data_IF_719683571621
#
_entry.id   IF_719683571621
#
_cell.length_a   1.000
_cell.length_b   1.000
_cell.length_c   1.000
_cell.angle_alpha   90.00
_cell.angle_beta   90.00
_cell.angle_gamma   90.00
#
_symmetry.space_group_name_H-M   'P 1'
#
loop_
_entity.id
_entity.type
_entity.pdbx_description
1 polymer ?
#
# COMPACT_ATOMS: atom_id res chain seq x y z
N UNK A 1 25.61 31.73 26.81
CA UNK A 1 26.38 30.66 25.44
C UNK A 1 25.84 29.19 25.76
N UNK A 2 26.52 28.47 26.48
CA UNK A 2 26.60 27.01 26.18
C UNK A 2 24.82 26.88 26.08
N UNK A 3 23.86 27.27 27.67
CA UNK A 3 22.48 26.86 27.31
C UNK A 3 21.56 27.47 25.83
N UNK A 4 22.14 28.19 24.93
CA UNK A 4 21.12 28.63 23.70
C UNK A 4 21.79 27.77 22.67
N UNK A 5 23.27 27.43 22.59
CA UNK A 5 23.87 26.04 22.04
C UNK A 5 23.36 24.43 22.05
N UNK A 6 22.85 24.45 23.10
CA UNK A 6 22.06 23.19 23.34
C UNK A 6 20.44 23.26 23.25
N UNK A 7 19.86 24.44 23.09
CA UNK A 7 18.29 24.47 22.93
C UNK A 7 18.18 24.24 21.23
N UNK A 8 19.29 25.25 20.63
CA UNK A 8 19.26 24.71 19.29
C UNK A 8 19.69 23.77 18.58
N UNK A 9 20.32 22.51 19.82
CA UNK A 9 20.53 21.47 19.09
C UNK A 9 19.29 20.53 19.45
N UNK A 10 19.41 21.00 20.30
CA UNK A 10 17.09 19.96 20.68
C UNK A 10 16.45 20.32 19.60
N UNK A 11 16.13 21.70 19.35
CA UNK A 11 15.39 22.10 18.43
C UNK A 11 15.17 21.52 17.14
N UNK A 12 17.01 21.24 16.50
CA UNK A 12 17.21 21.20 15.45
C UNK A 12 17.06 19.20 14.92
N UNK A 13 17.22 18.65 16.16
CA UNK A 13 16.51 17.47 16.47
C UNK A 13 15.18 16.33 16.06
N UNK A 14 14.87 17.77 16.53
CA UNK A 14 13.01 17.85 16.65
C UNK A 14 12.70 18.09 15.02
N UNK A 15 13.52 18.78 14.38
CA UNK A 15 12.91 18.90 13.10
C UNK A 15 13.28 17.88 11.86
N UNK A 16 13.84 16.84 12.47
CA UNK A 16 13.96 15.70 11.81
C UNK A 16 13.18 14.49 12.24
N UNK A 17 11.86 14.86 12.78
CA UNK A 17 10.98 13.80 13.07
C UNK A 17 9.53 14.41 12.44
N UNK A 18 9.49 15.01 11.51
CA UNK A 18 8.24 15.01 10.28
C UNK A 18 8.19 13.86 10.05
N UNK A 19 7.07 12.97 10.60
CA UNK A 19 6.37 12.11 10.00
C UNK A 19 5.96 12.49 8.62
N UNK A 20 6.33 11.47 7.99
CA UNK A 20 6.13 11.50 6.58
C UNK A 20 4.31 11.26 6.00
N UNK A 21 4.40 12.28 5.57
CA UNK A 21 2.79 12.35 5.75
C UNK A 21 1.82 10.93 4.76
N UNK A 22 2.34 9.67 4.92
CA UNK A 22 2.02 8.65 4.02
C UNK A 22 3.31 7.47 3.45
N UNK A 23 2.37 6.96 3.88
CA UNK A 23 3.80 5.48 3.44
C UNK A 23 3.37 5.33 1.51
N UNK A 24 4.34 5.14 0.45
CA UNK A 24 4.27 4.62 -0.38
C UNK A 24 4.94 3.11 -1.14
N UNK A 25 3.76 3.16 -1.63
CA UNK A 25 4.40 0.99 -2.75
C UNK A 25 4.34 1.47 -3.75
N UNK A 26 5.19 0.46 -4.47
CA UNK A 26 5.29 0.47 -6.01
C UNK A 26 4.94 -1.19 -6.01
N UNK A 27 4.43 -1.27 -7.31
CA UNK A 27 4.43 -2.56 -7.73
C UNK A 27 4.79 -2.45 -9.21
N UNK A 28 6.02 -3.23 -9.48
CA UNK A 28 6.32 -2.99 -10.98
C UNK A 28 6.67 -4.35 -11.06
N UNK A 29 6.67 -4.62 -12.48
CA UNK A 29 7.36 -6.21 -12.78
C UNK A 29 7.57 -5.50 -14.61
N UNK A 30 8.74 -6.30 -14.58
CA UNK A 30 9.08 -5.82 -16.23
C UNK A 30 9.45 -7.31 -17.24
N UNK A 31 9.20 -7.30 -18.06
CA UNK A 31 9.24 -8.12 -19.31
C UNK A 31 10.27 -7.98 -20.47
N UNK A 32 11.24 -8.12 -21.11
CA UNK A 32 12.34 -7.61 -22.23
C UNK A 32 12.74 -6.60 -22.14
N UNK A 33 13.04 -5.56 -21.01
CA UNK A 33 12.80 -4.37 -20.80
C UNK A 33 11.84 -3.37 -20.65
N UNK A 34 10.69 -3.91 -20.92
CA UNK A 34 9.28 -3.11 -20.83
C UNK A 34 8.66 -3.34 -19.88
N UNK A 35 8.04 -2.65 -18.88
CA UNK A 35 7.11 -2.62 -17.70
C UNK A 35 5.54 -3.50 -18.62
N UNK A 36 5.62 -4.39 -17.58
CA UNK A 36 4.26 -5.35 -17.34
C UNK A 36 3.19 -4.61 -17.12
N UNK A 37 3.85 -4.37 -15.84
CA UNK A 37 2.43 -3.64 -15.13
C UNK A 37 3.76 -2.29 -13.68
N UNK A 38 3.10 -1.53 -14.21
CA UNK A 38 3.60 -0.39 -12.68
C UNK A 38 2.56 0.49 -12.56
N UNK A 39 2.63 0.09 -10.81
CA UNK A 39 1.55 0.60 -10.40
C UNK A 39 2.50 1.59 -9.01
N UNK A 40 1.69 2.88 -8.89
CA UNK A 40 2.23 3.50 -7.04
C UNK A 40 0.64 3.69 -6.58
N UNK A 41 1.10 3.78 -5.45
CA UNK A 41 0.38 3.80 -4.08
C UNK A 41 0.41 4.89 -3.06
N UNK A 42 0.00 5.96 -2.50
CA UNK A 42 0.35 6.95 -1.77
C UNK A 42 -0.70 6.72 -0.51
N UNK A 43 -0.51 5.68 0.69
CA UNK A 43 -1.57 5.81 1.64
C UNK A 43 -1.30 6.47 2.41
N UNK A 44 -2.61 7.75 2.74
CA UNK A 44 -1.82 8.79 4.10
C UNK A 44 -2.78 8.40 4.98
N UNK A 45 -3.13 9.26 5.83
CA UNK A 45 -4.15 8.76 7.57
C UNK A 45 -5.66 8.76 7.13
N UNK A 46 -5.97 9.57 5.88
CA UNK A 46 -7.10 9.74 5.12
C UNK A 46 -7.62 9.61 3.89
N UNK A 47 -6.67 9.16 3.26
CA UNK A 47 -6.51 8.70 1.64
C UNK A 47 -6.10 7.78 1.11
N UNK A 48 -6.43 6.75 0.58
CA UNK A 48 -5.02 6.03 -0.14
C UNK A 48 -5.47 6.55 -2.12
N UNK A 49 -4.29 7.04 -2.39
CA UNK A 49 -4.46 7.06 -3.86
C UNK A 49 -3.32 6.07 -4.73
N UNK A 50 -4.07 5.55 -5.71
CA UNK A 50 -3.83 4.94 -6.40
C UNK A 50 -3.52 4.97 -8.25
N UNK A 51 -2.07 5.00 -8.41
CA UNK A 51 -1.98 5.59 -9.73
C UNK A 51 -1.48 4.22 -10.27
N UNK A 52 -2.17 4.19 -12.08
CA UNK A 52 -1.71 2.98 -12.93
C UNK A 52 -0.40 3.88 -13.85
N UNK A 53 0.33 3.64 -14.23
CA UNK A 53 1.61 4.40 -14.65
C UNK A 53 2.04 3.89 -15.78
N UNK A 54 1.47 2.53 -15.83
CA UNK A 54 2.07 1.30 -17.31
C UNK A 54 1.57 0.25 -16.92
N UNK A 55 0.90 -0.24 -17.92
CA UNK A 55 0.04 -1.62 -18.06
C UNK A 55 0.41 -2.49 -19.59
N UNK A 56 0.66 -3.59 -19.83
CA UNK A 56 1.03 -4.28 -21.05
C UNK A 56 -0.39 -4.29 -21.75
N UNK A 57 -1.43 -5.06 -20.74
CA UNK A 57 -2.88 -5.39 -20.95
C UNK A 57 -3.94 -3.85 -21.32
N UNK A 58 -2.93 -2.60 -21.48
CA UNK A 58 -4.02 -1.31 -21.31
C UNK A 58 -4.77 -0.99 -19.88
N UNK A 59 -4.99 -1.95 -18.90
CA UNK A 59 -5.14 -1.56 -17.69
C UNK A 59 -4.85 -2.30 -16.20
N UNK A 60 -4.41 -1.31 -14.89
CA UNK A 60 -3.92 -2.03 -13.83
C UNK A 60 -5.45 -2.27 -13.30
N UNK A 61 -5.49 -3.81 -12.78
CA UNK A 61 -6.68 -4.27 -12.29
C UNK A 61 -6.43 -4.15 -10.75
N UNK A 62 -7.05 -3.25 -10.01
CA UNK A 62 -6.95 -3.16 -8.78
C UNK A 62 -7.93 -3.98 -7.87
N UNK A 63 -7.54 -4.86 -6.26
CA UNK A 63 -8.33 -5.22 -5.68
C UNK A 63 -7.96 -4.75 -4.18
N UNK A 64 -8.72 -4.36 -3.62
CA UNK A 64 -8.74 -3.62 -2.42
C UNK A 64 -9.63 -4.71 -1.18
N UNK A 65 -8.67 -4.97 -0.16
CA UNK A 65 -9.30 -5.75 0.87
C UNK A 65 -8.83 -5.98 1.80
N UNK A 66 -9.35 -6.22 2.59
CA UNK A 66 -8.75 -6.73 4.32
C UNK A 66 -8.82 -8.10 4.75
N UNK A 67 -8.00 -8.47 5.31
CA UNK A 67 -7.55 -9.72 6.45
C UNK A 67 -7.63 -9.95 7.65
N UNK A 68 -9.19 -10.76 7.63
CA UNK A 68 -9.28 -11.23 9.36
C UNK A 68 -8.80 -12.06 9.73
N UNK A 69 -7.62 -12.41 10.22
CA UNK A 69 -6.91 -13.43 10.74
C UNK A 69 -7.36 -13.39 12.13
N UNK A 70 -7.86 -15.05 12.09
CA UNK A 70 -7.86 -14.99 13.88
C UNK A 70 -6.93 -15.78 14.46
N UNK A 71 -6.75 -14.71 15.82
CA UNK A 71 -5.62 -14.97 16.29
C UNK A 71 -5.94 -16.63 16.53
N UNK A 72 -4.63 -17.71 16.27
CA UNK A 72 -4.23 -18.23 16.65
C UNK A 72 -4.76 -18.73 18.84
N UNK A 73 -4.97 -19.69 19.11
CA UNK A 73 -5.33 -19.71 20.08
C UNK A 73 -3.70 -20.32 20.93
N UNK A 74 -2.89 -19.91 21.55
CA UNK A 74 -1.71 -20.54 22.21
C UNK A 74 -2.38 -21.90 22.65
N UNK A 75 -1.28 -22.57 21.66
CA UNK A 75 -1.36 -24.08 21.54
C UNK A 75 -0.97 -24.95 20.39
N UNK A 76 -1.95 -24.46 19.49
CA UNK A 76 -1.85 -24.94 18.14
C UNK A 76 -0.77 -24.29 17.14
N UNK A 77 0.66 -24.89 16.88
CA UNK A 77 1.65 -24.52 16.28
C UNK A 77 2.12 -25.20 15.32
N UNK A 78 0.61 -25.54 14.58
CA UNK A 78 0.76 -26.67 13.05
C UNK A 78 0.32 -26.13 12.27
N UNK A 79 -0.53 -24.77 12.68
CA UNK A 79 -1.33 -24.64 11.28
C UNK A 79 -1.22 -22.89 11.33
N UNK A 80 -0.93 -21.98 10.21
CA UNK A 80 -0.65 -20.18 10.17
C UNK A 80 -2.25 -20.68 10.32
N UNK A 81 -2.49 -18.90 10.90
CA UNK A 81 -3.65 -18.20 11.18
C UNK A 81 -4.53 -18.30 9.87
N UNK A 82 -6.13 -19.35 9.71
CA UNK A 82 -6.66 -19.01 8.92
C UNK A 82 -6.99 -17.92 8.31
N UNK A 83 -7.06 -16.94 7.82
CA UNK A 83 -7.41 -15.50 7.62
C UNK A 83 -8.53 -15.43 6.68
N UNK A 84 -9.60 -14.65 6.55
CA UNK A 84 -10.51 -14.55 5.76
C UNK A 84 -10.56 -13.26 5.22
N UNK A 85 -10.48 -13.06 3.51
CA UNK A 85 -10.35 -12.18 3.04
C UNK A 85 -11.59 -11.68 2.78
N UNK A 86 -12.05 -10.29 3.04
CA UNK A 86 -12.86 -8.95 2.23
C UNK A 86 -12.94 -8.29 1.50
N UNK A 87 -12.96 -8.28 0.14
CA UNK A 87 -13.33 -7.42 -0.81
C UNK A 87 -13.76 -6.06 -0.52
N UNK A 88 -13.29 -4.95 -0.31
CA UNK A 88 -13.52 -3.50 -0.27
C UNK A 88 -14.21 -2.78 -1.31
N UNK A 89 -12.92 -3.34 -2.54
CA UNK A 89 -13.50 -2.67 -3.63
C UNK A 89 -12.42 -3.02 -5.15
N UNK A 90 -13.00 -3.56 -5.87
CA UNK A 90 -12.50 -3.89 -7.46
C UNK A 90 -12.84 -2.80 -8.73
N UNK A 91 -11.42 -2.26 -9.27
CA UNK A 91 -12.28 -1.71 -10.13
C UNK A 91 -10.31 -1.76 -11.09
N UNK A 92 -10.64 -1.40 -12.56
CA UNK A 92 -9.49 -0.90 -13.34
C UNK A 92 -9.35 0.61 -13.64
N UNK A 93 -7.68 0.59 -14.09
CA UNK A 93 -7.51 2.00 -14.43
C UNK A 93 -6.72 2.05 -15.55
N UNK A 94 -7.12 2.67 -16.87
CA UNK A 94 -6.04 2.70 -17.56
C UNK A 94 -4.69 3.18 -17.35
N UNK A 95 -3.31 3.53 -17.60
CA UNK A 95 -1.90 4.26 -17.76
C UNK A 95 -2.51 5.68 -17.60
N UNK A 96 -1.82 5.94 -16.21
CA UNK A 96 -1.83 7.57 -16.48
C UNK A 96 -2.96 7.95 -15.24
N UNK A 97 -4.21 7.04 -15.34
CA UNK A 97 -5.10 7.39 -14.57
C UNK A 97 -5.14 7.38 -12.85
N UNK A 98 -5.49 8.40 -12.15
CA UNK A 98 -5.10 7.85 -10.93
C UNK A 98 -6.97 7.73 -9.91
N UNK A 99 -7.01 7.03 -9.24
CA UNK A 99 -8.16 7.20 -7.97
C UNK A 99 -7.56 7.67 -7.08
N UNK A 100 -8.44 7.92 -5.83
CA UNK A 100 -8.55 8.06 -4.76
C UNK A 100 -9.19 7.72 -3.84
N UNK A 101 -9.05 6.87 -3.12
CA UNK A 101 -9.84 5.78 -2.36
C UNK A 101 -9.62 6.26 -0.71
N UNK A 102 -11.46 6.65 -0.32
CA UNK A 102 -11.36 7.50 0.73
C UNK A 102 -12.06 6.70 2.10
N UNK A 103 -12.16 6.82 2.99
CA UNK A 103 -12.92 5.55 4.19
C UNK A 103 -12.58 4.48 4.10
N UNK A 104 -11.57 4.03 3.19
CA UNK A 104 -11.06 2.62 3.70
C UNK A 104 -9.81 2.31 5.26
N UNK A 105 -10.46 1.50 5.73
CA UNK A 105 -9.54 0.55 6.63
C UNK A 105 -8.26 0.91 6.26
N UNK A 106 -7.36 1.72 7.64
CA UNK A 106 -5.67 1.60 7.70
C UNK A 106 -5.08 0.55 7.11
N UNK A 107 -5.58 -1.11 7.61
CA UNK A 107 -5.14 -2.25 7.56
C UNK A 107 -5.48 -3.05 6.53
N UNK A 108 -6.42 -2.12 5.36
CA UNK A 108 -6.62 -2.37 4.22
C UNK A 108 -5.63 -2.51 3.87
N UNK A 109 -5.26 -3.45 2.29
CA UNK A 109 -4.00 -3.46 1.38
C UNK A 109 -4.72 -3.64 -0.28
N UNK A 110 -4.23 -2.73 -0.79
CA UNK A 110 -3.87 -3.03 -2.50
C UNK A 110 -2.93 -4.14 -3.34
N UNK A 111 -4.17 -4.57 -3.93
CA UNK A 111 -3.37 -5.55 -4.99
C UNK A 111 -3.29 -5.01 -6.23
N UNK A 112 -2.29 -5.32 -7.21
CA UNK A 112 -2.79 -4.80 -8.59
C UNK A 112 -2.03 -5.88 -9.34
N UNK A 113 -2.61 -6.29 -10.73
CA UNK A 113 -2.88 -7.34 -11.57
C UNK A 113 -2.37 -6.61 -13.37
N UNK A 114 -2.25 -7.25 -14.46
CA UNK A 114 -2.37 -6.82 -15.46
C UNK A 114 -3.90 -7.48 -16.11
N UNK A 115 -4.23 -8.48 -14.93
CA UNK A 115 -5.74 -8.50 -15.29
C UNK A 115 -6.89 -8.91 -13.56
N UNK A 116 -7.97 -9.33 -13.59
CA UNK A 116 -8.68 -8.97 -12.28
C UNK A 116 -8.06 -10.14 -11.58
N UNK A 117 -7.35 -9.81 -10.19
CA UNK A 117 -6.62 -10.31 -9.42
C UNK A 117 -7.79 -11.48 -8.85
N UNK A 118 -7.14 -12.53 -8.38
CA UNK A 118 -7.54 -13.35 -7.41
C UNK A 118 -7.29 -13.39 -5.74
N UNK A 119 -7.45 -14.63 -5.23
CA UNK A 119 -7.92 -14.60 -3.80
C UNK A 119 -5.94 -14.55 -3.33
N UNK A 120 -5.45 -14.85 -4.24
CA UNK A 120 -3.58 -14.95 -4.18
C UNK A 120 -3.17 -14.09 -4.50
N UNK A 121 -3.91 -13.09 -5.00
CA UNK A 121 -2.93 -11.83 -4.97
C UNK A 121 -2.43 -11.09 -3.54
N UNK A 122 -1.24 -10.70 -3.59
CA UNK A 122 -0.72 -9.64 -2.20
C UNK A 122 -0.34 -8.76 -2.56
N UNK A 123 -0.76 -7.89 -2.04
CA UNK A 123 -0.41 -6.63 -1.85
C UNK A 123 1.19 -6.22 -1.02
#
# INVERSE_FOLDING_TARGET
>A
MRLIASLVYCLLALAGCHDRNGTTSITRATANGEDVIFSKTLATATETNVHCLASSSGHCHYLVYEEHCLAGMAGDTAAPPACARKTLDSFALTPGQVRALRGIPREARTCVDISAPGADCHG
#
